data_IF_130184194845
#
_entry.id   IF_130184194845
#
_cell.length_a   1.000
_cell.length_b   1.000
_cell.length_c   1.000
_cell.angle_alpha   90.00
_cell.angle_beta   90.00
_cell.angle_gamma   90.00
#
_symmetry.space_group_name_H-M   'P 1'
#
loop_
_entity.id
_entity.type
_entity.pdbx_description
1 polymer ?
#
# COMPACT_ATOMS: atom_id res chain seq x y z
N UNK A 1 10.62 5.59 17.47
CA UNK A 1 11.18 4.49 16.88
C UNK A 1 10.37 3.90 16.33
N UNK A 2 10.57 3.16 15.00
CA UNK A 2 9.57 2.21 14.43
C UNK A 2 10.78 0.96 14.89
N UNK A 3 10.37 -0.07 14.61
CA UNK A 3 10.93 -1.47 14.80
C UNK A 3 10.46 -2.38 12.72
N UNK A 4 11.40 -3.30 13.10
CA UNK A 4 11.38 -4.23 11.65
C UNK A 4 11.46 -5.44 12.52
N UNK A 5 10.49 -6.37 12.12
CA UNK A 5 10.55 -7.58 12.40
C UNK A 5 10.63 -8.67 11.54
N UNK A 6 11.92 -9.26 11.10
CA UNK A 6 12.61 -9.79 10.24
C UNK A 6 12.92 -11.86 10.58
N UNK A 7 12.12 -12.77 9.85
CA UNK A 7 12.56 -13.77 9.94
C UNK A 7 13.81 -14.39 9.58
N UNK A 8 14.41 -15.06 10.66
CA UNK A 8 15.36 -15.73 10.85
C UNK A 8 15.53 -17.21 10.42
N UNK A 9 16.32 -18.05 9.39
CA UNK A 9 15.92 -19.02 9.56
C UNK A 9 17.18 -19.63 11.06
N UNK A 10 17.25 -20.77 11.67
CA UNK A 10 18.08 -21.20 12.48
C UNK A 10 19.07 -21.92 12.02
N UNK A 11 20.31 -21.62 11.75
CA UNK A 11 21.35 -22.15 11.38
C UNK A 11 21.28 -23.96 12.11
N UNK A 12 21.33 -25.04 11.63
CA UNK A 12 21.53 -25.98 12.17
C UNK A 12 23.18 -25.93 12.61
N UNK A 13 22.53 -26.55 13.67
CA UNK A 13 24.29 -26.61 15.03
C UNK A 13 24.91 -25.54 15.90
N UNK A 14 24.41 -24.23 15.66
CA UNK A 14 24.23 -23.82 17.14
C UNK A 14 23.36 -23.42 17.93
N UNK A 15 23.59 -23.19 19.13
CA UNK A 15 22.16 -22.61 20.03
C UNK A 15 21.94 -20.77 19.79
N UNK A 16 21.15 -20.83 18.83
CA UNK A 16 21.20 -19.52 19.19
C UNK A 16 19.78 -18.81 19.99
N UNK A 17 19.57 -17.28 20.08
CA UNK A 17 18.74 -17.09 20.98
C UNK A 17 17.18 -16.84 19.93
N UNK A 18 16.66 -16.94 20.49
CA UNK A 18 14.83 -17.11 19.58
C UNK A 18 14.50 -16.04 19.32
N UNK A 19 14.52 -15.17 19.79
CA UNK A 19 14.77 -13.28 19.57
C UNK A 19 15.81 -12.85 19.87
N UNK A 20 16.66 -12.16 18.56
CA UNK A 20 17.18 -10.86 18.65
C UNK A 20 16.47 -9.41 18.10
N UNK A 21 17.45 -8.48 19.17
CA UNK A 21 17.16 -7.08 18.65
C UNK A 21 18.76 -6.57 18.35
N UNK A 22 18.82 -5.66 17.57
CA UNK A 22 19.53 -5.06 17.15
C UNK A 22 19.22 -3.53 16.58
N UNK A 23 19.90 -2.34 16.45
CA UNK A 23 19.50 -1.57 15.66
C UNK A 23 20.08 -1.47 14.48
N UNK A 24 19.73 -0.84 13.23
CA UNK A 24 19.62 -0.99 11.83
C UNK A 24 19.29 0.68 11.45
N UNK A 25 21.00 0.69 10.53
CA UNK A 25 20.08 2.36 9.45
C UNK A 25 19.62 1.56 8.25
N UNK A 26 18.68 2.20 7.89
CA UNK A 26 18.12 1.87 6.57
C UNK A 26 17.93 3.04 6.00
N UNK A 27 18.38 3.47 4.92
CA UNK A 27 18.31 4.61 4.28
C UNK A 27 18.20 6.04 5.56
N UNK A 28 19.19 6.10 6.20
CA UNK A 28 19.30 7.37 7.11
C UNK A 28 18.50 6.96 8.55
N UNK A 29 17.48 6.26 8.38
CA UNK A 29 16.38 5.50 9.60
C UNK A 29 17.08 4.83 10.35
N UNK A 30 16.90 5.20 11.59
CA UNK A 30 16.95 3.92 12.48
C UNK A 30 16.22 3.19 13.22
N UNK A 31 16.35 1.84 12.84
CA UNK A 31 15.26 0.95 12.91
C UNK A 31 15.49 0.10 14.32
N UNK A 32 14.40 -0.25 15.15
CA UNK A 32 14.53 -1.37 16.10
C UNK A 32 14.60 -2.76 15.11
N UNK A 33 15.37 -3.71 15.19
CA UNK A 33 15.40 -4.98 14.37
C UNK A 33 15.20 -6.10 15.30
N UNK A 34 14.01 -6.73 15.45
CA UNK A 34 13.59 -8.09 15.40
C UNK A 34 14.00 -9.29 15.31
N UNK A 35 14.82 -9.56 14.85
CA UNK A 35 14.95 -10.96 14.40
C UNK A 35 14.48 -12.50 15.29
N UNK A 36 13.13 -12.94 14.66
CA UNK A 36 12.94 -14.19 14.98
C UNK A 36 13.18 -15.40 14.62
N UNK A 37 13.12 -16.36 15.16
CA UNK A 37 13.63 -17.31 14.64
C UNK A 37 12.73 -18.42 14.31
N UNK A 38 12.57 -18.28 13.20
CA UNK A 38 11.50 -19.49 12.75
C UNK A 38 12.06 -20.34 11.50
N UNK A 39 11.83 -21.56 12.25
CA UNK A 39 11.99 -22.90 11.61
C UNK A 39 11.07 -23.65 10.73
N UNK A 40 11.26 -24.05 9.44
CA UNK A 40 10.13 -24.91 8.13
C UNK A 40 9.00 -26.03 9.53
N UNK A 41 9.20 -26.43 10.60
CA UNK A 41 7.88 -26.58 11.24
C UNK A 41 7.78 -26.53 13.04
N UNK A 42 8.28 -24.98 12.97
CA UNK A 42 7.63 -24.26 13.98
C UNK A 42 6.24 -24.06 14.79
N UNK A 43 6.06 -24.83 15.45
CA UNK A 43 4.89 -24.90 16.02
C UNK A 43 4.59 -23.41 16.23
N UNK A 44 3.00 -23.13 15.43
CA UNK A 44 2.15 -21.80 15.92
C UNK A 44 2.04 -21.01 17.55
N UNK A 45 2.04 -21.88 17.96
CA UNK A 45 2.01 -21.48 20.05
C UNK A 45 3.54 -21.43 20.10
N UNK A 46 4.82 -21.70 19.46
CA UNK A 46 5.77 -21.15 20.02
C UNK A 46 5.95 -20.10 19.18
N UNK A 47 5.70 -19.98 18.04
CA UNK A 47 5.89 -19.05 17.54
C UNK A 47 5.14 -17.13 18.16
N UNK A 48 4.29 -17.71 18.72
CA UNK A 48 3.20 -16.79 19.05
C UNK A 48 3.60 -16.58 20.50
N UNK A 49 4.62 -17.34 21.49
CA UNK A 49 5.42 -16.93 22.31
C UNK A 49 6.30 -15.73 22.19
N UNK A 50 7.25 -16.64 20.72
CA UNK A 50 8.65 -15.24 20.46
C UNK A 50 7.85 -13.80 19.65
N UNK A 51 7.12 -14.04 19.14
CA UNK A 51 6.54 -12.89 18.74
C UNK A 51 6.23 -12.18 20.26
N UNK A 52 5.16 -12.46 20.94
CA UNK A 52 4.66 -11.32 22.26
C UNK A 52 5.94 -11.54 23.46
N UNK A 53 7.37 -11.93 23.19
CA UNK A 53 8.19 -11.70 23.77
C UNK A 53 8.71 -10.77 22.91
N UNK A 54 9.26 -10.26 21.70
CA UNK A 54 9.81 -9.50 20.76
C UNK A 54 9.09 -8.03 21.24
N UNK A 55 7.82 -8.37 20.63
CA UNK A 55 7.06 -7.31 21.10
C UNK A 55 6.59 -6.39 22.49
N UNK A 56 7.16 -7.19 23.74
CA UNK A 56 7.24 -6.85 24.76
C UNK A 56 8.55 -6.47 25.04
N UNK A 57 9.66 -6.52 24.42
CA UNK A 57 11.05 -6.12 24.81
C UNK A 57 11.37 -5.10 23.71
N UNK A 58 10.49 -4.64 22.28
CA UNK A 58 9.97 -3.64 21.63
C UNK A 58 9.60 -2.59 22.17
N UNK A 59 8.40 -2.69 22.59
CA UNK A 59 7.67 -1.75 23.65
C UNK A 59 8.46 -1.31 24.58
N UNK A 60 9.29 -2.00 25.38
CA UNK A 60 10.17 -1.25 26.37
C UNK A 60 11.33 -0.51 25.86
N UNK A 61 12.09 -0.53 24.64
CA UNK A 61 12.56 0.41 24.06
C UNK A 61 11.91 1.15 23.43
N UNK A 62 10.75 1.29 23.48
CA UNK A 62 9.78 2.62 23.00
C UNK A 62 9.17 2.54 21.42
N UNK A 63 9.16 1.53 21.07
CA UNK A 63 8.82 0.88 19.61
C UNK A 63 7.21 1.26 19.60
N UNK A 64 6.46 1.71 19.00
CA UNK A 64 4.87 1.74 19.13
C UNK A 64 4.46 1.36 17.56
N UNK A 65 5.19 1.17 16.60
CA UNK A 65 4.90 1.02 15.15
C UNK A 65 6.01 -0.36 15.06
N UNK A 66 5.42 -1.27 13.89
CA UNK A 66 6.67 -2.21 13.56
C UNK A 66 5.84 -2.34 11.94
N UNK A 67 7.59 -2.95 11.03
CA UNK A 67 6.98 -3.11 9.91
C UNK A 67 7.32 -4.86 9.84
N UNK A 68 6.56 -5.38 9.54
CA UNK A 68 5.92 -6.51 9.74
C UNK A 68 6.52 -7.19 8.36
N UNK A 69 7.40 -9.01 8.38
CA UNK A 69 7.11 -9.70 7.54
C UNK A 69 6.56 -9.90 6.54
N UNK A 70 6.75 -10.27 5.35
CA UNK A 70 6.12 -10.77 4.58
C UNK A 70 4.88 -12.10 5.01
N UNK A 71 3.89 -12.19 4.86
CA UNK A 71 2.92 -13.46 5.37
C UNK A 71 3.02 -13.91 6.79
N UNK A 72 2.73 -12.27 7.59
CA UNK A 72 2.69 -12.68 9.04
C UNK A 72 1.14 -12.71 9.83
N UNK A 73 0.93 -13.99 10.33
CA UNK A 73 0.08 -14.23 10.82
C UNK A 73 -0.11 -13.54 12.33
N UNK A 74 0.56 -13.60 13.14
CA UNK A 74 0.92 -12.66 14.95
C UNK A 74 0.06 -11.74 14.87
N UNK A 75 -0.44 -11.20 13.90
CA UNK A 75 -0.68 -9.36 14.23
C UNK A 75 -1.22 -9.13 15.92
N UNK A 76 -2.18 -9.90 15.95
CA UNK A 76 -3.17 -9.87 17.65
C UNK A 76 -2.32 -10.13 18.89
N UNK A 77 -0.74 -10.91 19.06
CA UNK A 77 -0.06 -10.73 19.41
C UNK A 77 0.95 -9.15 20.16
N UNK A 78 1.28 -8.92 18.58
CA UNK A 78 1.88 -7.62 18.96
C UNK A 78 1.08 -6.63 19.19
N UNK A 79 -0.29 -6.05 19.25
CA UNK A 79 -1.67 -5.26 19.60
C UNK A 79 -1.56 -5.51 21.26
N UNK A 80 -1.82 -6.20 21.63
CA UNK A 80 -1.72 -7.08 22.79
C UNK A 80 -0.92 -6.06 23.58
N UNK A 81 0.44 -5.79 23.03
CA UNK A 81 1.26 -5.01 23.72
C UNK A 81 1.27 -4.21 23.33
N UNK A 82 0.74 -3.54 22.75
CA UNK A 82 0.69 -1.81 22.10
C UNK A 82 1.68 -1.35 21.23
N UNK A 83 2.13 -2.99 20.09
CA UNK A 83 2.91 -2.19 19.13
C UNK A 83 2.02 -2.98 17.87
N UNK A 84 1.53 -1.79 17.27
CA UNK A 84 0.61 -2.13 16.10
C UNK A 84 1.97 -1.99 14.69
N UNK A 85 1.04 -3.08 13.62
CA UNK A 85 1.67 -2.74 12.04
C UNK A 85 2.01 -0.84 11.52
N UNK A 86 2.69 -1.07 10.76
CA UNK A 86 3.05 0.37 9.99
C UNK A 86 1.58 0.36 9.04
N UNK A 87 0.87 1.55 9.13
CA UNK A 87 -0.21 2.05 8.13
C UNK A 87 0.12 2.34 6.84
N UNK A 88 0.14 1.50 5.86
CA UNK A 88 0.02 1.49 4.61
C UNK A 88 -1.01 2.48 3.58
N UNK A 89 -2.00 2.96 4.55
CA UNK A 89 -3.49 3.59 4.00
C UNK A 89 -3.03 5.20 3.51
N UNK A 90 -1.62 5.61 3.80
CA UNK A 90 -1.33 6.89 3.02
C UNK A 90 -0.55 6.53 1.85
N UNK A 91 0.27 5.37 1.95
CA UNK A 91 1.12 5.08 0.65
C UNK A 91 -0.25 4.80 -0.38
N UNK A 92 -1.25 3.46 -0.13
CA UNK A 92 -1.97 3.13 -1.23
C UNK A 92 -3.11 4.33 -1.75
N UNK A 93 -3.05 5.77 -0.74
CA UNK A 93 -3.97 7.01 -1.31
C UNK A 93 -3.20 7.42 -2.07
N UNK A 94 -1.86 7.43 -2.14
CA UNK A 94 -1.18 7.98 -3.00
C UNK A 94 -0.89 7.50 -4.67
N UNK A 95 -0.67 6.21 -4.01
CA UNK A 95 -0.57 5.68 -5.38
C UNK A 95 -1.64 4.71 -6.30
N UNK A 96 -3.18 5.92 -5.67
CA UNK A 96 -4.09 5.65 -6.46
C UNK A 96 -4.09 6.10 -7.76
N UNK A 97 -3.77 6.99 -8.28
CA UNK A 97 -3.86 7.22 -9.46
C UNK A 97 -2.68 6.68 -10.38
N UNK A 98 -1.82 6.12 -10.21
CA UNK A 98 -0.74 4.86 -10.93
C UNK A 98 -1.48 3.58 -11.02
N UNK A 99 -1.89 3.25 -9.96
CA UNK A 99 -2.89 1.89 -10.07
C UNK A 99 -4.43 2.34 -10.87
N UNK A 100 -5.05 3.15 -10.93
CA UNK A 100 -5.70 3.66 -12.04
C UNK A 100 -5.12 3.72 -13.43
N UNK A 101 -4.38 3.95 -13.53
CA UNK A 101 -3.50 4.41 -15.10
C UNK A 101 -3.09 2.59 -15.12
N UNK A 102 -2.35 2.28 -14.44
CA UNK A 102 -1.67 0.33 -14.78
C UNK A 102 -2.80 -0.39 -14.91
N UNK A 103 -3.77 -0.26 -13.97
CA UNK A 103 -5.37 -1.16 -14.32
C UNK A 103 -6.18 -0.96 -15.54
N UNK A 104 -5.83 0.30 -16.02
CA UNK A 104 -6.52 0.59 -17.56
C UNK A 104 -5.81 -0.27 -18.48
N UNK A 105 -4.21 0.18 -18.16
CA UNK A 105 -3.39 -0.56 -19.33
C UNK A 105 -3.63 -1.93 -19.35
N UNK A 106 -3.71 -2.38 -18.37
CA UNK A 106 -3.88 -3.93 -18.30
C UNK A 106 -4.96 -4.81 -18.86
N UNK A 107 -6.36 -3.65 -18.69
CA UNK A 107 -7.25 -3.74 -19.44
C UNK A 107 -7.30 -3.47 -20.99
N UNK A 108 -6.50 -2.64 -21.32
CA UNK A 108 -6.62 -1.92 -22.74
C UNK A 108 -7.48 -0.88 -23.19
N UNK A 109 -7.74 -0.29 -22.01
CA UNK A 109 -9.16 0.87 -21.98
C UNK A 109 -7.91 1.86 -22.26
N UNK A 110 -8.50 2.78 -23.15
CA UNK A 110 -7.72 4.33 -23.39
C UNK A 110 -8.06 5.19 -22.00
N UNK A 111 -6.74 5.94 -21.83
CA UNK A 111 -7.81 6.83 -20.96
C UNK A 111 -8.40 8.07 -20.76
N UNK A 112 -8.57 8.29 -22.13
CA UNK A 112 -9.94 8.90 -22.76
C UNK A 112 -11.14 9.13 -23.01
N UNK A 113 -11.37 7.58 -22.81
CA UNK A 113 -12.69 6.80 -22.65
C UNK A 113 -12.95 6.55 -21.38
N UNK A 114 -11.88 5.91 -20.18
CA UNK A 114 -12.26 6.00 -19.11
C UNK A 114 -12.98 6.46 -18.53
N UNK A 115 -14.13 5.96 -17.95
CA UNK A 115 -15.04 6.16 -16.78
C UNK A 115 -14.55 5.74 -15.34
N UNK A 116 -13.71 6.41 -14.98
CA UNK A 116 -12.81 6.41 -13.16
C UNK A 116 -13.59 7.21 -11.94
N UNK A 117 -14.47 6.39 -11.03
CA UNK A 117 -15.45 6.95 -9.99
C UNK A 117 -14.55 6.29 -9.15
N UNK A 118 -14.40 7.73 -7.91
CA UNK A 118 -14.01 7.76 -6.96
C UNK A 118 -15.07 7.87 -5.64
N UNK A 119 -15.02 7.39 -4.44
CA UNK A 119 -15.95 7.40 -3.70
C UNK A 119 -14.85 7.55 -2.42
N UNK A 120 -15.65 8.40 -1.66
CA UNK A 120 -14.94 8.37 0.08
C UNK A 120 -16.23 9.35 1.01
N UNK A 121 -15.94 8.74 2.45
CA UNK A 121 -17.17 9.09 3.25
C UNK A 121 -16.64 10.51 3.42
N UNK A 122 -15.26 10.93 3.37
CA UNK A 122 -15.15 12.31 3.62
C UNK A 122 -14.02 13.31 2.75
N UNK A 123 -13.93 14.70 2.73
CA UNK A 123 -12.97 15.73 2.13
C UNK A 123 -11.69 15.52 2.43
N UNK A 124 -10.76 14.40 2.23
CA UNK A 124 -9.14 14.65 2.81
C UNK A 124 -8.15 15.20 1.58
N UNK A 125 -7.03 15.63 2.29
CA UNK A 125 -5.87 16.33 0.98
C UNK A 125 -5.90 15.23 0.36
N UNK A 126 -5.59 14.18 0.63
CA UNK A 126 -5.50 12.61 -0.09
C UNK A 126 -6.04 12.56 -1.18
N UNK A 127 -7.55 12.78 -0.60
CA UNK A 127 -9.07 12.46 -1.64
C UNK A 127 -8.60 13.55 -2.68
N UNK A 128 -8.70 15.28 -2.51
CA UNK A 128 -8.49 16.11 -3.02
C UNK A 128 -7.26 16.11 -4.46
N UNK A 129 -6.07 15.81 -3.49
CA UNK A 129 -4.98 15.17 -4.42
C UNK A 129 -5.17 13.89 -5.70
N UNK A 130 -5.79 13.10 -5.12
CA UNK A 130 -5.78 11.78 -6.23
C UNK A 130 -7.07 12.53 -6.96
N UNK A 131 -8.00 13.01 -6.67
CA UNK A 131 -9.11 13.45 -7.76
C UNK A 131 -8.56 14.58 -8.80
N UNK A 132 -7.70 15.28 -8.42
CA UNK A 132 -7.01 16.33 -9.16
C UNK A 132 -6.12 15.88 -10.13
N UNK A 133 -5.01 14.68 -9.68
CA UNK A 133 -4.50 13.84 -10.43
C UNK A 133 -5.24 13.27 -11.63
N UNK A 134 -6.03 12.72 -11.20
CA UNK A 134 -7.15 11.75 -12.10
C UNK A 134 -7.66 12.63 -13.34
N UNK A 135 -8.22 13.71 -12.99
CA UNK A 135 -9.22 14.81 -13.47
C UNK A 135 -8.51 15.54 -14.53
N UNK A 136 -6.97 15.68 -14.06
CA UNK A 136 -6.05 15.92 -14.94
C UNK A 136 -5.78 15.19 -16.18
N UNK A 137 -6.14 14.05 -15.71
CA UNK A 137 -5.83 12.44 -17.18
C UNK A 137 -6.68 11.57 -18.04
N UNK A 138 -8.29 12.40 -16.92
CA UNK A 138 -9.22 11.22 -17.66
C UNK A 138 -10.49 12.42 -17.40
N UNK A 139 -10.61 11.92 -19.05
CA UNK A 139 -12.36 13.12 -19.30
C UNK A 139 -13.50 12.74 -17.95
N UNK A 140 -13.89 11.42 -17.66
CA UNK A 140 -14.67 11.46 -17.16
C UNK A 140 -14.34 10.56 -15.61
N UNK A 141 -14.68 11.62 -14.92
CA UNK A 141 -14.03 11.02 -13.33
C UNK A 141 -15.04 11.45 -13.04
N UNK A 142 -16.04 10.73 -12.24
CA UNK A 142 -17.17 10.61 -11.10
C UNK A 142 -15.95 10.98 -9.92
N UNK A 143 -17.11 11.71 -9.08
CA UNK A 143 -16.62 11.54 -7.86
C UNK A 143 -17.80 11.84 -6.90
N UNK A 144 -17.84 10.81 -5.77
CA UNK A 144 -19.07 10.29 -4.81
C UNK A 144 -18.85 10.64 -3.48
N UNK A 145 -18.99 11.60 -2.71
CA UNK A 145 -18.70 12.37 -1.22
C UNK A 145 -20.07 13.06 -1.04
N UNK A 146 -20.42 13.20 0.16
CA UNK A 146 -21.49 13.48 0.79
C UNK A 146 -21.44 14.92 1.22
N UNK A 147 -20.13 15.47 1.01
CA UNK A 147 -19.86 17.51 1.00
C UNK A 147 -19.10 17.79 0.69
N UNK A 148 -18.77 18.78 0.14
CA UNK A 148 -17.43 19.39 -0.45
C UNK A 148 -16.73 18.96 -2.12
N UNK A 149 -18.04 18.49 -2.69
CA UNK A 149 -17.43 17.68 -3.91
C UNK A 149 -17.64 19.10 -5.04
N UNK A 150 -18.82 19.66 -4.58
CA UNK A 150 -18.92 21.59 -5.39
C UNK A 150 -17.88 22.10 -5.63
N UNK A 151 -17.37 22.02 -3.97
CA UNK A 151 -16.15 23.42 -4.23
C UNK A 151 -14.87 23.05 -5.00
N UNK A 152 -14.59 21.34 -4.46
CA UNK A 152 -13.45 21.18 -5.49
C UNK A 152 -13.26 21.26 -7.06
N UNK A 153 -14.66 20.84 -7.60
CA UNK A 153 -15.24 20.96 -8.56
C UNK A 153 -15.25 22.37 -9.32
N UNK A 154 -15.62 22.91 -8.70
CA UNK A 154 -15.71 24.92 -9.00
C UNK A 154 -14.06 24.88 -9.20
N UNK A 155 -13.59 24.76 -8.07
CA UNK A 155 -11.84 24.94 -7.89
C UNK A 155 -11.28 24.50 -9.56
N UNK A 156 -11.19 22.53 -9.93
CA UNK A 156 -10.39 22.67 -10.85
C UNK A 156 -10.80 23.16 -11.74
N UNK A 157 -12.14 23.71 -11.94
CA UNK A 157 -12.79 24.30 -12.88
C UNK A 157 -11.85 25.16 -14.12
N UNK A 158 -11.55 26.53 -12.51
CA UNK A 158 -11.09 27.52 -12.82
C UNK A 158 -9.12 27.69 -12.61
N UNK A 159 -8.60 26.45 -11.85
CA UNK A 159 -7.07 26.36 -12.59
C UNK A 159 -6.80 25.46 -13.26
N UNK A 160 -7.63 24.78 -13.62
CA UNK A 160 -6.93 23.64 -14.72
C UNK A 160 -8.05 23.38 -15.95
N UNK A 161 -9.28 23.99 -15.93
CA UNK A 161 -10.90 23.99 -17.09
C UNK A 161 -11.39 22.78 -16.93
N UNK A 162 -11.14 21.80 -15.85
CA UNK A 162 -11.64 20.60 -16.01
C UNK A 162 -13.03 20.54 -15.22
N UNK A 163 -13.80 19.65 -15.41
CA UNK A 163 -14.92 19.53 -14.64
C UNK A 163 -15.13 17.96 -13.82
N UNK A 164 -15.89 17.22 -13.07
CA UNK A 164 -16.13 16.44 -12.21
C UNK A 164 -17.68 15.79 -12.42
N UNK A 165 -17.71 14.72 -13.10
CA UNK A 165 -19.72 14.58 -12.66
C UNK A 165 -19.88 14.17 -11.11
N UNK A 166 -20.34 15.13 -10.51
CA UNK A 166 -20.69 14.94 -9.25
C UNK A 166 -22.15 14.14 -8.52
N UNK A 167 -22.09 13.39 -7.59
CA UNK A 167 -23.33 12.90 -7.06
C UNK A 167 -23.62 11.66 -7.57
N UNK A 168 -22.56 10.81 -8.39
CA UNK A 168 -23.56 9.94 -9.67
C UNK A 168 -23.95 8.92 -8.60
N UNK A 169 -25.20 8.28 -9.41
CA UNK A 169 -25.96 7.24 -8.70
C UNK A 169 -25.21 6.09 -8.82
N UNK A 170 -25.92 4.88 -8.11
CA UNK A 170 -25.18 3.31 -8.13
C UNK A 170 -24.86 3.15 -9.02
N UNK A 171 -25.78 3.05 -10.43
CA UNK A 171 -26.05 2.16 -11.78
C UNK A 171 -24.51 2.76 -12.17
N UNK A 172 -24.13 3.98 -12.22
CA UNK A 172 -23.06 4.78 -12.68
C UNK A 172 -21.65 4.59 -12.15
N UNK A 173 -21.92 4.71 -11.09
CA UNK A 173 -20.56 3.80 -10.01
C UNK A 173 -20.32 2.45 -10.43
N UNK A 174 -20.96 1.10 -10.63
CA UNK A 174 -21.33 0.01 -10.89
C UNK A 174 -20.60 -0.31 -11.87
N UNK A 175 -20.89 0.55 -13.32
CA UNK A 175 -20.57 0.78 -14.41
C UNK A 175 -19.10 1.02 -14.74
N UNK A 176 -18.40 2.16 -13.93
CA UNK A 176 -17.16 2.58 -14.17
C UNK A 176 -16.10 1.43 -14.31
N UNK A 177 -15.43 1.88 -14.89
CA UNK A 177 -14.25 1.11 -15.47
C UNK A 177 -13.49 0.94 -14.28
N UNK A 178 -12.85 1.69 -13.61
CA UNK A 178 -12.31 1.81 -11.81
C UNK A 178 -13.14 2.55 -11.28
N UNK A 179 -13.15 1.66 -10.01
CA UNK A 179 -13.54 2.77 -8.76
C UNK A 179 -12.60 2.39 -7.75
N UNK A 180 -12.46 3.57 -7.49
CA UNK A 180 -11.47 3.95 -6.14
C UNK A 180 -12.04 4.39 -4.57
N UNK A 181 -12.13 3.62 -4.02
CA UNK A 181 -12.96 3.82 -2.39
C UNK A 181 -12.00 4.19 -1.66
N UNK A 182 -12.04 4.93 -1.23
CA UNK A 182 -11.83 5.56 0.30
C UNK A 182 -11.65 5.19 1.62
N UNK A 183 -13.06 4.48 1.47
CA UNK A 183 -13.52 3.96 2.32
C UNK A 183 -14.55 2.84 2.07
N UNK A 184 -14.73 1.82 2.93
CA UNK A 184 -16.01 0.71 2.35
C UNK A 184 -17.02 1.16 2.15
N UNK A 185 -17.53 0.33 0.72
CA UNK A 185 -19.15 0.11 0.49
C UNK A 185 -19.32 -0.91 0.22
N UNK A 186 -20.39 -1.05 0.96
CA UNK A 186 -21.08 -2.80 0.72
C UNK A 186 -22.22 -2.38 -0.16
N UNK A 187 -22.89 -1.80 -0.78
CA UNK A 187 -24.38 -1.49 -1.34
C UNK A 187 -24.05 -1.66 -2.82
N UNK A 188 -22.57 -1.28 -3.52
CA UNK A 188 -22.46 -1.55 -4.60
C UNK A 188 -22.00 -2.85 -5.26
N UNK A 189 -22.89 -3.48 -6.40
CA UNK A 189 -22.63 -4.63 -6.64
C UNK A 189 -22.13 -4.53 -8.15
N UNK A 190 -21.06 -4.44 -8.31
CA UNK A 190 -20.28 -4.40 -9.69
C UNK A 190 -20.43 -5.45 -10.51
N UNK A 191 -20.64 -4.96 -12.07
CA UNK A 191 -20.95 -6.24 -12.98
C UNK A 191 -19.38 -6.36 -13.48
N UNK A 192 -18.69 -5.16 -14.05
CA UNK A 192 -17.58 -5.04 -15.18
C UNK A 192 -16.51 -3.94 -14.56
N UNK A 193 -14.97 -4.33 -14.98
CA UNK A 193 -13.96 -3.25 -14.53
C UNK A 193 -12.92 -3.63 -13.05
N UNK A 194 -12.95 -2.77 -12.25
CA UNK A 194 -11.95 -3.10 -11.14
C UNK A 194 -11.78 -2.03 -9.68
N UNK A 195 -11.77 -2.87 -9.14
CA UNK A 195 -12.33 -2.00 -7.99
C UNK A 195 -10.73 -1.66 -6.72
N UNK A 196 -10.36 -0.37 -6.75
CA UNK A 196 -9.21 -0.13 -5.81
C UNK A 196 -9.61 0.17 -4.33
N UNK A 197 -9.53 -1.13 -3.58
CA UNK A 197 -9.79 -0.70 -2.24
C UNK A 197 -9.00 0.13 -1.24
N UNK A 198 -8.59 1.02 -1.30
CA UNK A 198 -7.49 1.74 -0.72
C UNK A 198 -7.58 1.91 0.27
N UNK A 199 -8.67 1.97 1.17
CA UNK A 199 -9.24 1.47 2.58
C UNK A 199 -8.62 0.01 3.29
N UNK A 200 -8.46 -0.30 2.50
CA UNK A 200 -8.18 -1.94 2.89
C UNK A 200 -6.74 -2.50 2.76
N UNK A 201 -5.89 -2.53 4.08
CA UNK A 201 -4.65 -2.17 4.57
C UNK A 201 -4.53 -4.06 3.95
N UNK A 202 -5.75 -5.20 4.23
CA UNK A 202 -5.37 -6.26 4.10
C UNK A 202 -5.09 -6.65 2.54
N UNK A 203 -6.02 -6.32 1.70
CA UNK A 203 -6.27 -5.92 0.44
C UNK A 203 -4.52 -6.38 -0.01
N UNK A 204 -4.15 -7.39 -1.21
CA UNK A 204 -2.55 -7.12 -1.92
C UNK A 204 -2.18 -5.86 -2.10
N UNK A 205 -1.24 -5.58 -1.74
CA UNK A 205 -0.79 -4.20 -2.35
C UNK A 205 -0.08 -4.62 -3.90
N UNK A 206 -0.41 -3.78 -4.98
CA UNK A 206 0.02 -3.65 -6.29
C UNK A 206 2.01 -3.73 -6.39
N UNK A 207 1.89 -4.30 -7.23
CA UNK A 207 3.59 -3.87 -7.47
C UNK A 207 4.13 -2.38 -7.35
N UNK A 208 5.36 -2.28 -6.50
CA UNK A 208 5.69 -0.98 -5.76
C UNK A 208 7.35 -1.22 -6.69
N UNK A 209 7.63 0.01 -7.13
CA UNK A 209 8.60 0.45 -7.88
C UNK A 209 9.61 1.73 -7.00
N UNK A 210 10.85 1.09 -7.24
CA UNK A 210 11.88 2.44 -6.59
C UNK A 210 13.27 2.27 -7.07
N UNK A 211 14.00 3.73 -7.48
CA UNK A 211 15.16 3.65 -8.09
C UNK A 211 16.30 2.86 -7.81
N UNK A 212 16.48 1.68 -8.72
CA UNK A 212 17.63 0.74 -8.39
C UNK A 212 18.69 1.35 -7.46
N UNK A 213 19.51 2.36 -6.73
CA UNK A 213 20.36 3.04 -5.97
C UNK A 213 19.43 2.83 -4.67
N UNK A 214 18.32 2.69 -4.26
CA UNK A 214 17.72 2.48 -3.00
C UNK A 214 17.08 1.16 -2.73
N UNK A 215 16.75 0.60 -3.66
CA UNK A 215 16.20 -1.11 -3.71
C UNK A 215 17.20 -1.91 -3.29
N UNK A 216 18.69 -1.42 -4.07
CA UNK A 216 19.90 -2.14 -2.91
C UNK A 216 19.85 -2.02 -1.29
N UNK A 217 19.53 -1.27 -0.95
CA UNK A 217 19.47 -0.66 0.21
C UNK A 217 18.62 -0.91 1.26
N UNK A 218 17.25 -1.63 0.77
CA UNK A 218 16.23 -2.23 1.44
C UNK A 218 16.28 -3.67 2.12
N UNK A 219 16.22 -3.76 3.51
CA UNK A 219 16.27 -5.21 3.96
C UNK A 219 15.27 -6.29 3.57
N UNK A 220 16.00 -7.37 3.03
CA UNK A 220 15.12 -8.81 2.31
C UNK A 220 14.39 -9.23 3.25
N UNK A 221 12.93 -9.52 2.91
CA UNK A 221 12.01 -10.15 3.70
C UNK A 221 11.05 -9.15 5.22
N UNK A 222 10.95 -7.63 4.94
CA UNK A 222 10.44 -6.99 5.40
C UNK A 222 9.45 -6.70 4.26
N UNK A 223 8.24 -6.77 4.87
CA UNK A 223 7.71 -6.21 4.15
C UNK A 223 6.87 -5.08 3.35
N UNK A 224 7.32 -4.82 2.34
CA UNK A 224 7.14 -3.58 1.16
C UNK A 224 6.49 -2.78 1.31
N UNK A 225 5.42 -2.96 0.97
CA UNK A 225 4.19 -1.76 1.52
C UNK A 225 4.49 -0.90 2.97
N UNK A 226 4.99 -1.81 4.18
CA UNK A 226 4.58 -1.19 5.22
C UNK A 226 5.73 -0.55 5.32
N UNK A 227 7.35 -1.27 4.58
CA UNK A 227 8.80 -0.26 4.89
C UNK A 227 8.50 0.71 4.22
N UNK A 228 8.09 0.89 2.95
CA UNK A 228 8.08 1.89 2.21
C UNK A 228 7.14 3.33 2.55
N UNK A 229 6.07 2.74 3.70
CA UNK A 229 5.11 3.90 4.35
C UNK A 229 6.10 4.31 5.71
N UNK A 230 6.85 3.77 5.90
CA UNK A 230 7.33 4.04 6.91
C UNK A 230 8.63 5.21 6.76
N UNK A 231 9.33 4.67 5.67
CA UNK A 231 10.02 5.22 4.99
C UNK A 231 9.62 6.95 4.55
N UNK A 232 8.59 6.87 4.18
CA UNK A 232 7.67 8.20 3.38
C UNK A 232 7.41 8.84 4.78
N UNK A 233 6.93 8.60 5.14
CA UNK A 233 6.12 9.39 6.49
C UNK A 233 7.55 10.03 7.64
N UNK A 234 8.73 8.99 7.73
CA UNK A 234 10.24 9.75 7.79
C UNK A 234 10.32 10.75 7.34
N UNK A 235 10.06 11.21 6.04
CA UNK A 235 10.58 11.90 5.37
C UNK A 235 11.69 11.79 4.24
N UNK A 236 12.15 10.41 4.34
CA UNK A 236 13.38 9.42 4.20
C UNK A 236 13.21 9.71 2.81
N UNK A 237 12.37 8.86 2.16
CA UNK A 237 12.28 8.96 0.80
C UNK A 237 10.88 10.32 0.35
N UNK A 238 11.29 10.79 -1.50
CA UNK A 238 10.43 12.04 -1.46
C UNK A 238 9.57 10.75 -1.98
N UNK A 239 7.92 11.20 -2.01
CA UNK A 239 6.89 10.62 -2.67
C UNK A 239 7.17 10.60 -4.01
N UNK A 240 8.09 11.11 -5.00
CA UNK A 240 8.35 11.33 -6.39
C UNK A 240 9.20 9.90 -6.42
N UNK A 241 9.32 9.13 -5.50
CA UNK A 241 10.66 8.71 -5.70
C UNK A 241 9.40 6.65 -5.93
N UNK A 242 8.79 6.86 -5.32
CA UNK A 242 7.79 5.27 -5.05
C UNK A 242 6.60 5.17 -6.14
N UNK A 243 6.87 4.70 -6.79
CA UNK A 243 5.42 4.25 -7.69
C UNK A 243 5.32 2.84 -8.19
N UNK A 244 3.64 3.00 -8.64
CA UNK A 244 2.96 1.29 -9.00
C UNK A 244 4.15 0.53 -10.27
N UNK A 245 4.63 -0.19 -10.01
CA UNK A 245 4.85 -1.37 -10.99
C UNK A 245 3.91 -1.83 -11.74
N UNK A 246 4.09 -1.65 -13.12
CA UNK A 246 3.15 -2.67 -13.47
C UNK A 246 3.39 -4.54 -12.80
N UNK A 247 2.86 -5.18 -12.37
CA UNK A 247 3.19 -6.64 -12.67
C UNK A 247 4.08 -7.05 -13.70
N UNK A 248 5.44 -7.83 -13.67
CA UNK A 248 5.89 -8.28 -14.91
C UNK A 248 4.54 -9.15 -15.67
N UNK A 249 4.16 -8.44 -16.88
CA UNK A 249 3.35 -9.11 -17.70
C UNK A 249 4.03 -10.71 -17.65
N UNK A 250 2.84 -11.40 -17.94
CA UNK A 250 3.86 -12.78 -18.18
C UNK A 250 4.67 -12.50 -19.29
N UNK A 251 5.81 -13.07 -19.61
CA UNK A 251 7.12 -12.45 -20.03
C UNK A 251 6.31 -12.60 -21.30
N UNK A 252 6.16 -11.77 -22.60
CA UNK A 252 5.90 -11.59 -23.88
C UNK A 252 7.24 -13.21 -23.79
N UNK A 253 6.86 -13.96 -24.60
CA UNK A 253 7.62 -15.15 -25.34
C UNK A 253 7.94 -14.76 -26.58
N UNK A 254 8.82 -14.45 -26.28
CA UNK A 254 10.16 -14.13 -27.40
C UNK A 254 9.56 -14.76 -29.27
N UNK A 255 8.69 -14.56 -29.65
CA UNK A 255 8.24 -14.74 -30.75
C UNK A 255 9.75 -14.65 -31.79
N UNK A 256 10.81 -15.39 -31.68
CA UNK A 256 11.50 -14.69 -32.62
C UNK A 256 11.35 -15.37 -33.84
N UNK A 257 10.62 -14.45 -34.64
CA UNK A 257 10.31 -14.43 -36.29
C UNK A 257 11.82 -14.40 -36.94
N UNK A 258 12.80 -15.37 -36.59
CA UNK A 258 13.59 -15.46 -37.61
C UNK A 258 13.49 -16.03 -38.79
N UNK A 259 13.49 -15.45 -40.19
CA UNK A 259 13.42 -16.35 -41.66
C UNK A 259 12.22 -16.86 -41.96
#
# INVERSE_FOLDING_TARGET
MIGILLWKEPQRGFWQRPVSLSERNILHMRFLCAEIARGPRTPEAQLGWRVSSAAKRMRKMGVTRVVLPEDFACVTQLEKYGVRPVSTLALRRRLASDWVRQSLAERGVSPGGARVAVSAAQMTGELVRTVTELALRHRYVLLDVPYGGEELCRRLRREYGVSLLLGPDREQLEEADILVLFDPRTDLRRRSGVTLPLYDEAAPMGGLSLPPALEERLPEGAGRGQLLAALLEAGVLRPEQVSASAPPGPAAANTVLNA
#
